data_IF_586948757520
#
_entry.id   IF_586948757520
#
_cell.length_a   1.000
_cell.length_b   1.000
_cell.length_c   1.000
_cell.angle_alpha   90.00
_cell.angle_beta   90.00
_cell.angle_gamma   90.00
#
_symmetry.space_group_name_H-M   'P 1'
#
loop_
_entity.id
_entity.type
_entity.pdbx_description
1 polymer ?
#
# COMPACT_ATOMS: atom_id res chain seq x y z
N UNK A 1 -30.34 -45.58 -55.44
CA UNK A 1 -29.42 -46.14 -55.58
C UNK A 1 -27.82 -45.42 -55.47
N UNK A 2 -27.03 -45.20 -54.57
CA UNK A 2 -26.20 -44.37 -54.33
C UNK A 2 -24.94 -44.44 -55.33
N UNK A 3 -24.19 -43.32 -55.75
CA UNK A 3 -22.97 -43.39 -56.03
C UNK A 3 -21.81 -42.61 -55.33
N UNK A 4 -20.72 -42.97 -55.13
CA UNK A 4 -19.87 -42.57 -54.02
C UNK A 4 -18.71 -41.54 -54.47
N UNK A 5 -18.94 -40.54 -54.25
CA UNK A 5 -16.80 -39.72 -54.23
C UNK A 5 -16.12 -39.60 -55.12
N UNK A 6 -15.46 -38.25 -55.35
CA UNK A 6 -14.13 -38.30 -55.42
C UNK A 6 -13.98 -36.83 -55.89
N UNK A 7 -12.91 -35.93 -55.01
CA UNK A 7 -12.41 -34.96 -55.57
C UNK A 7 -10.94 -35.45 -56.48
N UNK A 8 -10.29 -34.63 -57.03
CA UNK A 8 -9.73 -33.14 -57.08
C UNK A 8 -9.43 -32.46 -58.06
N UNK A 9 -8.79 -30.93 -58.25
CA UNK A 9 -7.86 -30.02 -58.64
C UNK A 9 -7.64 -28.59 -58.12
N UNK A 10 -7.24 -27.94 -57.53
CA UNK A 10 -6.53 -26.65 -57.85
C UNK A 10 -7.25 -25.59 -58.66
N UNK A 11 -7.93 -24.54 -58.68
CA UNK A 11 -6.71 -23.31 -58.88
C UNK A 11 -7.38 -21.47 -58.49
N UNK A 12 -6.75 -21.21 -57.68
CA UNK A 12 -6.32 -19.59 -57.55
C UNK A 12 -6.92 -19.05 -57.30
N UNK A 13 -6.96 -18.00 -55.94
CA UNK A 13 -6.66 -17.00 -55.34
C UNK A 13 -6.60 -15.90 -56.98
N UNK A 14 -7.56 -14.69 -56.33
CA UNK A 14 -7.02 -13.77 -55.95
C UNK A 14 -7.60 -12.80 -54.93
N UNK A 15 -7.17 -12.18 -53.92
CA UNK A 15 -7.16 -10.84 -53.93
C UNK A 15 -8.78 -9.98 -53.71
N UNK A 16 -8.34 -9.35 -52.45
CA UNK A 16 -9.01 -7.80 -52.26
C UNK A 16 -10.91 -7.67 -51.91
N UNK A 17 -10.67 -7.66 -50.79
CA UNK A 17 -11.82 -7.13 -49.83
C UNK A 17 -11.32 -6.45 -48.65
N UNK A 18 -11.31 -4.61 -48.76
CA UNK A 18 -10.59 -4.68 -47.06
C UNK A 18 -11.62 -4.67 -45.91
N UNK A 19 -11.12 -5.02 -45.30
CA UNK A 19 -12.01 -4.99 -43.82
C UNK A 19 -11.95 -3.46 -43.24
N UNK A 20 -12.79 -2.78 -43.33
CA UNK A 20 -13.44 -1.58 -42.72
C UNK A 20 -13.32 -2.39 -40.77
N UNK A 21 -12.00 -2.04 -40.34
CA UNK A 21 -11.97 -2.22 -38.96
C UNK A 21 -12.00 -1.10 -38.07
N UNK A 22 -13.69 -0.79 -37.92
CA UNK A 22 -13.66 -0.02 -36.73
C UNK A 22 -12.91 -0.10 -35.60
N UNK A 23 -12.05 0.52 -35.22
CA UNK A 23 -11.41 1.03 -34.06
C UNK A 23 -12.26 0.78 -32.60
N UNK A 24 -12.51 -0.78 -32.31
CA UNK A 24 -13.01 -0.51 -30.68
C UNK A 24 -12.49 0.55 -29.88
N UNK A 25 -13.53 1.35 -29.31
CA UNK A 25 -12.79 2.37 -28.40
C UNK A 25 -12.28 0.91 -27.25
N UNK A 26 -11.13 1.30 -26.89
CA UNK A 26 -10.24 0.89 -25.98
C UNK A 26 -10.39 1.56 -24.91
N UNK A 27 -11.46 0.75 -23.85
CA UNK A 27 -11.57 1.37 -22.80
C UNK A 27 -10.29 1.41 -22.34
N UNK A 28 -10.10 3.06 -21.66
CA UNK A 28 -8.86 3.59 -21.54
C UNK A 28 -8.56 2.37 -19.74
N UNK A 29 -8.35 1.35 -19.54
CA UNK A 29 -7.57 1.04 -18.97
C UNK A 29 -6.64 1.82 -18.19
N UNK A 30 -7.16 2.75 -17.23
CA UNK A 30 -6.29 3.46 -16.63
C UNK A 30 -5.29 2.41 -16.11
N UNK A 31 -4.19 2.50 -15.98
CA UNK A 31 -3.28 2.07 -15.44
C UNK A 31 -3.15 2.87 -14.05
N UNK A 32 -3.89 2.29 -12.92
CA UNK A 32 -3.69 2.82 -11.46
C UNK A 32 -2.24 2.19 -10.91
N UNK A 33 -1.20 3.36 -11.27
CA UNK A 33 -0.18 2.91 -10.56
C UNK A 33 -0.85 3.34 -9.20
N UNK A 34 -0.85 1.76 -8.33
CA UNK A 34 -0.62 2.01 -7.02
C UNK A 34 0.20 2.65 -6.42
N UNK A 35 0.14 3.67 -5.77
CA UNK A 35 1.07 4.26 -4.94
C UNK A 35 1.07 3.87 -3.89
N UNK A 36 2.21 3.07 -3.49
CA UNK A 36 3.20 2.74 -2.59
C UNK A 36 3.75 4.01 -1.63
N UNK A 37 3.15 3.70 -0.27
CA UNK A 37 4.07 4.67 0.89
C UNK A 37 5.00 3.51 1.45
N UNK A 38 5.98 4.15 1.61
CA UNK A 38 7.32 3.78 2.84
C UNK A 38 6.78 3.92 4.04
N UNK A 39 6.92 2.75 4.97
CA UNK A 39 6.74 2.90 6.28
C UNK A 39 7.97 2.07 7.14
N UNK A 40 8.50 3.43 7.88
CA UNK A 40 9.39 3.10 8.66
C UNK A 40 9.66 2.91 10.07
N UNK A 41 9.47 2.20 10.87
CA UNK A 41 9.33 1.94 12.61
C UNK A 41 10.67 1.64 12.99
N UNK A 42 11.44 2.40 13.47
CA UNK A 42 12.59 2.74 14.36
C UNK A 42 12.34 2.50 15.87
N UNK A 43 13.31 1.30 16.21
CA UNK A 43 12.76 1.36 17.71
C UNK A 43 13.72 2.13 18.60
N UNK A 44 13.77 2.40 19.84
CA UNK A 44 14.78 2.89 20.59
C UNK A 44 14.71 1.97 21.99
N UNK A 45 15.97 1.96 22.28
CA UNK A 45 16.51 1.76 23.70
C UNK A 45 16.01 3.22 24.84
N UNK A 46 16.38 2.84 25.91
CA UNK A 46 16.34 3.65 27.40
C UNK A 46 17.43 4.80 26.82
N UNK A 47 18.22 4.99 26.45
CA UNK A 47 19.19 5.64 26.08
C UNK A 47 19.18 6.20 25.16
N UNK A 48 18.18 6.30 24.06
CA UNK A 48 17.84 6.70 22.69
C UNK A 48 18.42 6.22 21.85
N UNK A 49 19.00 5.06 21.55
CA UNK A 49 19.94 4.31 20.78
C UNK A 49 18.95 3.50 19.82
N UNK A 50 19.13 3.69 18.94
CA UNK A 50 18.39 2.79 17.93
C UNK A 50 19.15 1.57 17.94
N UNK A 51 17.83 0.31 18.25
CA UNK A 51 18.13 -0.91 18.18
C UNK A 51 17.73 -1.80 17.34
N UNK A 52 15.90 -1.19 16.57
CA UNK A 52 15.99 -1.70 15.13
C UNK A 52 15.76 -1.40 14.68
N UNK A 53 15.02 -1.92 13.42
CA UNK A 53 14.66 -1.04 11.85
C UNK A 53 14.06 -1.81 11.32
N UNK A 54 12.69 -1.98 11.16
CA UNK A 54 11.67 -2.45 10.40
C UNK A 54 10.93 -1.70 9.48
N UNK A 55 11.06 -2.16 7.96
CA UNK A 55 10.57 -1.10 6.82
C UNK A 55 9.46 -1.96 6.05
N UNK A 56 8.47 -1.31 5.64
CA UNK A 56 7.99 -2.12 4.77
C UNK A 56 6.95 -0.96 3.62
N UNK A 57 6.29 -1.88 2.75
CA UNK A 57 5.97 -0.67 1.42
C UNK A 57 4.37 -1.10 1.84
N UNK A 58 3.66 -0.01 1.57
CA UNK A 58 1.75 -0.47 1.67
C UNK A 58 1.07 0.32 0.29
N UNK A 59 0.23 -0.34 0.11
CA UNK A 59 -0.70 -0.07 -1.06
C UNK A 59 -1.37 1.08 -0.13
N UNK A 60 -0.81 2.40 -0.90
CA UNK A 60 -2.25 3.39 -0.09
C UNK A 60 -3.37 3.46 -0.23
N UNK A 61 -3.49 3.13 -1.59
CA UNK A 61 -5.11 3.45 -2.16
C UNK A 61 -5.70 2.10 -1.50
N UNK A 62 -5.85 0.78 -0.76
CA UNK A 62 -6.18 -0.14 -0.79
C UNK A 62 -6.56 0.14 0.80
N UNK A 63 -5.17 1.68 1.98
CA UNK A 63 -5.12 1.56 3.17
C UNK A 63 -6.18 2.86 3.11
N UNK A 64 -6.25 3.36 2.30
CA UNK A 64 -7.56 4.76 2.65
C UNK A 64 -8.84 4.39 2.58
N UNK A 65 -8.95 3.43 1.03
CA UNK A 65 -10.51 2.63 1.16
C UNK A 65 -10.55 1.74 2.19
N UNK A 66 -10.12 1.09 2.80
CA UNK A 66 -10.43 0.45 4.27
C UNK A 66 -10.48 1.47 5.38
N UNK A 67 -9.70 2.41 5.53
CA UNK A 67 -9.42 3.43 6.67
C UNK A 67 -11.12 4.26 6.17
N UNK A 68 -11.78 4.40 5.03
CA UNK A 68 -13.11 5.43 5.29
C UNK A 68 -13.78 4.79 5.42
N UNK A 69 -14.31 3.47 5.85
CA UNK A 69 -15.04 2.78 6.18
C UNK A 69 -15.41 2.61 7.36
N UNK A 70 -14.07 2.92 8.24
CA UNK A 70 -14.03 3.24 9.72
C UNK A 70 -14.42 4.91 9.94
N UNK A 71 -14.19 5.76 9.61
CA UNK A 71 -14.20 7.03 10.07
C UNK A 71 -15.39 7.37 10.72
N UNK A 72 -16.72 7.00 10.36
CA UNK A 72 -17.84 7.15 11.61
C UNK A 72 -17.17 6.96 12.77
N UNK A 73 -16.97 5.90 12.80
CA UNK A 73 -16.61 4.92 14.22
C UNK A 73 -15.48 5.66 15.15
N UNK A 74 -14.82 6.11 14.21
CA UNK A 74 -13.57 6.98 14.98
C UNK A 74 -14.21 8.10 15.05
N UNK A 75 -14.92 9.30 14.37
CA UNK A 75 -15.33 10.52 14.65
C UNK A 75 -15.76 10.36 16.03
N UNK A 76 -16.89 9.14 15.99
CA UNK A 76 -17.67 9.11 17.30
C UNK A 76 -17.07 8.92 18.96
N UNK A 77 -15.71 7.59 18.50
CA UNK A 77 -14.67 7.79 19.75
C UNK A 77 -13.99 8.47 19.75
N UNK A 78 -13.40 9.71 19.29
CA UNK A 78 -12.89 11.07 18.95
C UNK A 78 -11.45 10.66 19.03
N UNK A 79 -10.66 12.06 18.97
CA UNK A 79 -9.40 11.58 18.64
C UNK A 79 -8.05 11.24 19.52
N UNK A 80 -8.43 10.85 20.76
CA UNK A 80 -7.48 10.44 21.67
C UNK A 80 -7.75 8.96 21.62
N UNK A 81 -8.77 8.58 21.30
CA UNK A 81 -8.95 6.72 20.84
C UNK A 81 -8.34 6.80 19.27
N UNK A 82 -8.32 7.34 18.61
CA UNK A 82 -7.87 7.13 16.64
C UNK A 82 -6.01 7.14 17.37
N UNK A 83 -5.49 8.22 18.08
CA UNK A 83 -3.88 8.52 18.42
C UNK A 83 -3.71 7.56 19.14
N UNK A 84 -4.05 6.93 20.30
CA UNK A 84 -3.98 5.98 20.92
C UNK A 84 -4.14 4.45 20.76
N UNK A 85 -4.46 4.12 19.17
CA UNK A 85 -4.27 3.14 18.51
C UNK A 85 -2.99 2.81 17.63
N UNK A 86 -2.02 4.32 17.04
CA UNK A 86 -0.97 3.93 16.48
C UNK A 86 0.22 3.21 17.64
N UNK A 87 0.31 3.76 18.86
CA UNK A 87 1.28 3.17 19.91
C UNK A 87 1.08 1.78 20.11
N UNK A 88 -0.59 1.41 19.81
CA UNK A 88 -0.99 -0.42 20.25
C UNK A 88 -0.63 -0.82 19.34
N UNK A 89 -0.51 -0.74 17.86
CA UNK A 89 -0.51 -1.07 16.93
C UNK A 89 1.24 -1.42 16.85
N UNK A 90 1.63 -0.58 17.20
CA UNK A 90 3.48 -0.61 17.29
C UNK A 90 3.89 -1.41 17.72
N UNK A 91 3.13 -1.95 19.65
CA UNK A 91 3.45 -2.76 20.66
C UNK A 91 3.13 -3.86 19.79
N UNK A 92 2.28 -4.54 19.31
CA UNK A 92 2.18 -5.61 18.31
C UNK A 92 2.80 -5.98 17.42
N UNK A 93 3.56 -4.83 16.92
CA UNK A 93 4.62 -5.01 15.78
C UNK A 93 6.09 -5.34 16.52
N UNK A 94 6.20 -4.89 17.63
CA UNK A 94 7.35 -5.07 18.11
C UNK A 94 6.93 -7.06 18.94
N UNK A 95 6.06 -7.20 19.14
CA UNK A 95 5.54 -8.74 19.83
C UNK A 95 6.00 -9.74 18.46
N UNK A 96 5.35 -9.15 17.33
CA UNK A 96 5.40 -9.70 15.70
C UNK A 96 7.13 -10.24 15.78
N UNK A 97 7.87 -9.48 16.14
CA UNK A 97 9.40 -9.13 15.67
C UNK A 97 9.95 -10.45 16.88
N UNK A 98 9.38 -9.95 18.06
CA UNK A 98 10.45 -10.50 19.20
C UNK A 98 9.74 -12.08 19.09
N UNK A 99 8.53 -12.90 18.20
CA UNK A 99 8.32 -14.05 17.92
C UNK A 99 8.75 -14.38 16.26
N UNK A 100 9.39 -13.52 15.23
CA UNK A 100 9.76 -13.79 13.95
C UNK A 100 8.56 -13.75 12.92
N UNK A 101 7.32 -13.47 13.84
CA UNK A 101 6.15 -13.45 12.51
C UNK A 101 5.83 -12.46 11.28
N UNK A 102 6.98 -12.94 10.63
CA UNK A 102 7.07 -11.89 9.50
C UNK A 102 5.27 -10.95 8.48
N UNK A 103 4.29 -12.38 9.13
CA UNK A 103 2.77 -11.84 8.63
C UNK A 103 2.26 -11.19 9.40
N UNK A 104 2.32 -11.23 10.98
CA UNK A 104 1.98 -10.47 11.66
C UNK A 104 2.85 -8.85 11.43
N UNK A 105 4.01 -9.06 11.56
CA UNK A 105 4.28 -7.80 11.39
C UNK A 105 4.06 -6.77 10.12
N UNK A 106 4.02 -7.25 9.21
CA UNK A 106 3.31 -6.97 7.68
C UNK A 106 1.63 -6.05 8.53
N UNK A 107 1.07 -7.37 9.28
CA UNK A 107 -0.34 -6.33 9.26
C UNK A 107 -0.44 -5.11 10.29
N UNK A 108 0.47 -5.32 11.53
CA UNK A 108 0.72 -4.61 12.73
C UNK A 108 0.80 -3.18 12.13
N UNK A 109 2.04 -3.49 11.06
CA UNK A 109 2.59 -2.13 10.74
C UNK A 109 1.16 -1.52 9.93
N UNK A 110 0.70 -2.02 8.71
CA UNK A 110 -0.69 -1.76 8.15
C UNK A 110 -1.57 -0.62 9.15
N UNK A 111 -2.08 -1.38 10.07
CA UNK A 111 -2.97 -1.27 11.48
C UNK A 111 -2.82 -0.11 11.88
N UNK A 112 -1.30 0.41 12.31
CA UNK A 112 -0.96 1.50 12.74
C UNK A 112 -0.74 2.48 12.13
N UNK A 113 -0.20 2.47 10.52
CA UNK A 113 0.00 3.40 9.14
C UNK A 113 -1.97 3.96 8.62
N UNK A 114 -2.51 2.73 9.09
CA UNK A 114 -4.00 3.53 9.08
C UNK A 114 -4.98 3.84 9.88
N UNK A 115 -4.26 3.86 11.49
CA UNK A 115 -4.68 4.23 12.51
C UNK A 115 -3.80 5.85 12.60
N UNK A 116 -2.94 5.79 11.93
CA UNK A 116 -2.40 7.18 12.04
C UNK A 116 -3.34 8.30 10.99
N UNK A 117 -3.25 7.50 10.11
CA UNK A 117 -3.75 8.19 8.90
C UNK A 117 -5.08 8.61 9.29
N UNK A 118 -5.89 7.83 10.04
CA UNK A 118 -7.43 8.09 10.45
C UNK A 118 -7.37 9.48 11.55
N UNK A 119 -6.79 9.58 12.73
CA UNK A 119 -6.23 10.37 13.02
C UNK A 119 -5.71 11.80 12.89
N UNK A 120 -5.42 11.76 11.69
CA UNK A 120 -4.27 12.54 11.01
C UNK A 120 -5.55 13.63 10.08
N UNK A 121 -6.22 12.59 9.25
CA UNK A 121 -7.09 12.87 7.95
C UNK A 121 -8.00 13.65 9.04
N UNK A 122 -8.93 13.24 10.05
CA UNK A 122 -9.87 13.53 10.53
C UNK A 122 -9.71 14.92 11.95
N UNK A 123 -8.75 14.79 12.60
CA UNK A 123 -8.29 15.69 13.50
C UNK A 123 -7.69 16.49 12.77
N UNK A 124 -6.85 16.72 12.41
CA UNK A 124 -5.78 17.36 11.78
C UNK A 124 -5.65 18.05 10.50
N UNK A 125 -6.68 17.68 9.42
CA UNK A 125 -6.48 17.74 8.09
C UNK A 125 -5.71 17.32 7.01
N UNK A 126 -4.61 16.30 7.47
CA UNK A 126 -4.19 15.44 6.25
C UNK A 126 -5.33 15.02 5.49
N UNK A 127 -4.18 15.62 4.11
CA UNK A 127 -4.84 14.27 3.30
C UNK A 127 -4.37 13.40 2.28
N UNK A 128 -4.35 12.91 1.36
CA UNK A 128 -4.00 11.81 0.78
C UNK A 128 -2.39 12.01 -0.06
N UNK A 129 -2.42 13.11 -0.47
CA UNK A 129 -1.39 13.97 -1.32
C UNK A 129 -0.33 14.29 -0.36
N UNK A 130 -0.63 14.29 1.01
CA UNK A 130 0.25 14.59 1.86
C UNK A 130 1.18 13.11 1.86
N UNK A 131 0.38 11.80 2.47
CA UNK A 131 1.06 10.73 2.55
C UNK A 131 1.84 10.12 1.10
N UNK A 132 1.02 10.81 0.04
CA UNK A 132 1.71 10.14 -0.71
C UNK A 132 2.86 10.64 -1.59
N UNK A 133 3.38 11.80 -0.78
CA UNK A 133 4.66 12.68 -1.06
C UNK A 133 5.81 12.54 -0.36
N UNK A 134 5.23 11.42 0.09
CA UNK A 134 6.20 11.02 2.03
C UNK A 134 6.65 9.64 2.39
N UNK A 135 7.65 9.17 3.16
CA UNK A 135 7.18 8.89 3.46
C UNK A 135 7.35 8.33 5.18
N UNK A 136 6.55 7.77 6.03
CA UNK A 136 6.04 7.78 7.06
C UNK A 136 7.40 7.11 8.20
N UNK A 137 8.06 7.74 9.18
CA UNK A 137 8.80 7.38 10.24
C UNK A 137 8.00 7.29 11.49
N UNK A 138 7.91 6.46 12.19
CA UNK A 138 6.87 5.70 13.54
C UNK A 138 8.29 5.69 14.07
N UNK A 139 8.60 6.50 15.02
CA UNK A 139 9.94 6.53 16.16
C UNK A 139 9.28 6.04 17.42
N UNK A 140 9.66 4.85 17.95
CA UNK A 140 8.82 3.99 18.92
C UNK A 140 9.66 3.50 20.19
N UNK A 141 9.38 4.34 21.32
CA UNK A 141 10.10 4.74 22.75
C UNK A 141 9.77 3.44 23.26
N UNK A 142 10.53 3.07 24.06
CA UNK A 142 10.93 2.04 24.94
C UNK A 142 9.54 2.13 25.97
N UNK A 143 9.23 3.16 26.33
CA UNK A 143 7.91 3.18 27.25
C UNK A 143 6.65 3.23 26.31
N UNK A 144 6.91 2.51 25.38
CA UNK A 144 5.63 2.51 23.89
C UNK A 144 5.13 4.06 23.57
N UNK A 145 5.60 5.01 23.80
CA UNK A 145 5.63 6.15 23.41
C UNK A 145 5.94 5.86 21.53
N UNK A 146 4.87 6.69 20.47
CA UNK A 146 5.47 6.50 19.05
C UNK A 146 4.95 8.27 18.57
N UNK A 147 6.30 8.71 18.30
CA UNK A 147 6.19 9.82 17.30
C UNK A 147 5.91 9.18 15.63
N UNK A 148 4.89 9.81 15.40
CA UNK A 148 4.97 9.93 13.48
C UNK A 148 5.63 11.07 13.25
N UNK A 149 6.52 10.56 11.86
CA UNK A 149 6.94 12.20 11.20
C UNK A 149 6.42 11.72 10.20
N UNK A 150 5.87 12.41 9.13
CA UNK A 150 5.86 12.91 7.66
C UNK A 150 7.39 13.17 7.20
N UNK A 151 8.18 12.45 6.19
CA UNK A 151 9.37 13.23 5.49
C UNK A 151 8.67 13.51 4.19
N UNK A 152 9.20 14.48 3.28
CA UNK A 152 9.03 14.22 1.87
C UNK A 152 9.77 13.11 1.25
N UNK A 153 9.28 12.32 0.49
CA UNK A 153 9.94 11.08 -0.16
C UNK A 153 11.22 11.57 -1.04
N UNK A 154 11.36 12.66 -0.68
CA UNK A 154 12.95 13.04 -1.83
C UNK A 154 14.41 12.68 -0.61
N UNK A 155 13.57 13.04 0.40
CA UNK A 155 14.47 12.64 1.79
C UNK A 155 14.89 10.92 1.90
N UNK A 156 13.87 10.26 1.67
CA UNK A 156 13.81 8.97 2.11
C UNK A 156 15.35 8.46 1.03
N UNK A 157 16.64 7.85 1.94
CA UNK A 157 17.91 6.53 1.20
C UNK A 157 17.40 5.47 2.42
N UNK A 158 17.27 4.62 0.90
CA UNK A 158 16.84 3.43 1.12
C UNK A 158 18.13 2.49 2.54
N UNK A 159 17.85 2.06 3.09
CA UNK A 159 18.85 1.16 4.26
C UNK A 159 19.39 0.50 3.42
N UNK A 160 20.78 0.87 3.59
CA UNK A 160 22.04 -0.39 2.84
C UNK A 160 21.04 -2.12 3.22
N UNK A 161 21.08 -2.28 2.25
CA UNK A 161 20.59 -3.80 2.02
C UNK A 161 19.14 -4.14 1.24
N UNK A 162 17.95 -2.89 1.40
CA UNK A 162 17.02 -3.23 1.32
C UNK A 162 16.67 -3.27 -0.38
N UNK A 163 16.02 -3.94 -0.83
CA UNK A 163 15.61 -4.35 -2.17
C UNK A 163 15.24 -2.81 -2.63
N UNK A 164 15.96 -2.31 -3.99
CA UNK A 164 15.53 -0.95 -4.42
C UNK A 164 14.52 -1.92 -5.22
N UNK A 165 13.80 -0.21 -5.30
CA UNK A 165 12.38 -0.21 -6.15
C UNK A 165 12.20 -0.58 -7.42
#
# INVERSE_FOLDING_TARGET
MAFTGRKPHQRRSPGLHGQHNHPERATALSFIWSKHVILQFKFFNTEQQETALFQTEIDLNGLVAVAESKREMIREKGKSFAQSAVPFWASELVKAMEANDEQAMGRHAIQAAMAAWLADSIFDGATKADYESSYLEFNVHPTGMVVLNRHPMARYKAPKGAPSP
#
